data_IF_320755439545
#
_entry.id   IF_320755439545
#
_cell.length_a   1.000
_cell.length_b   1.000
_cell.length_c   1.000
_cell.angle_alpha   90.00
_cell.angle_beta   90.00
_cell.angle_gamma   90.00
#
_symmetry.space_group_name_H-M   'P 1'
#
loop_
_entity.id
_entity.type
_entity.pdbx_description
1 polymer ?
#
# COMPACT_ATOMS: atom_id res chain seq x y z
N UNK A 1 12.90 28.38 -32.03
CA UNK A 1 12.97 27.86 -30.52
C UNK A 1 11.67 27.59 -29.73
N UNK A 2 11.25 26.59 -29.87
CA UNK A 2 9.98 26.01 -29.86
C UNK A 2 10.17 25.89 -27.46
N UNK A 3 9.39 26.46 -27.07
CA UNK A 3 9.24 26.44 -25.75
C UNK A 3 8.63 24.53 -25.21
N UNK A 4 9.31 23.97 -24.22
CA UNK A 4 8.97 22.39 -23.69
C UNK A 4 7.35 23.04 -23.21
N UNK A 5 6.68 23.00 -23.77
CA UNK A 5 5.11 23.26 -23.55
C UNK A 5 4.95 21.63 -23.02
N UNK A 6 5.31 21.29 -22.15
CA UNK A 6 6.20 19.48 -21.93
C UNK A 6 5.52 19.27 -20.89
N UNK A 7 4.06 18.26 -21.16
CA UNK A 7 3.49 17.75 -20.15
C UNK A 7 3.09 17.57 -19.22
N UNK A 8 3.57 18.46 -18.34
CA UNK A 8 3.12 19.17 -16.99
C UNK A 8 1.32 20.08 -17.31
N UNK A 9 1.86 21.23 -18.26
CA UNK A 9 0.63 21.87 -18.77
C UNK A 9 -0.89 20.70 -19.21
N UNK A 10 -0.30 19.56 -19.93
CA UNK A 10 -1.22 18.69 -20.23
C UNK A 10 -2.23 18.26 -18.76
N UNK A 11 -1.40 17.56 -18.07
CA UNK A 11 -1.84 17.32 -16.87
C UNK A 11 -2.13 17.43 -16.10
N UNK A 12 -2.09 19.28 -15.80
CA UNK A 12 -2.53 20.30 -15.44
C UNK A 12 -4.12 20.75 -15.56
N UNK A 13 -4.27 20.77 -16.93
CA UNK A 13 -5.14 20.86 -18.00
C UNK A 13 -6.29 19.54 -17.35
N UNK A 14 -5.63 18.58 -17.57
CA UNK A 14 -6.54 17.25 -17.07
C UNK A 14 -7.40 16.96 -15.65
N UNK A 15 -6.18 17.64 -14.43
CA UNK A 15 -6.64 17.65 -13.41
C UNK A 15 -7.93 18.85 -12.90
N UNK A 16 -7.70 20.17 -14.06
CA UNK A 16 -8.64 21.24 -13.81
C UNK A 16 -9.58 20.65 -14.55
N UNK A 17 -9.76 19.92 -15.33
CA UNK A 17 -10.98 19.33 -16.40
C UNK A 17 -12.29 18.42 -15.89
N UNK A 18 -11.21 17.53 -14.94
CA UNK A 18 -11.40 16.24 -13.67
C UNK A 18 -12.35 17.02 -12.70
N UNK A 19 -12.09 18.31 -12.27
CA UNK A 19 -12.38 18.95 -11.28
C UNK A 19 -13.45 19.96 -11.87
N UNK A 20 -13.33 20.33 -12.73
CA UNK A 20 -14.86 21.37 -13.30
C UNK A 20 -15.77 20.49 -13.28
N UNK A 21 -15.51 19.36 -14.08
CA UNK A 21 -16.74 18.66 -14.21
C UNK A 21 -17.37 17.79 -13.00
N UNK A 22 -16.59 17.74 -12.12
CA UNK A 22 -17.06 16.93 -10.76
C UNK A 22 -17.57 17.71 -9.73
N UNK A 23 -17.15 19.46 -10.39
CA UNK A 23 -17.92 20.71 -9.04
C UNK A 23 -19.41 20.67 -10.21
N UNK A 24 -19.35 20.54 -11.62
CA UNK A 24 -20.28 20.69 -12.06
C UNK A 24 -21.39 19.62 -11.94
N UNK A 25 -21.22 18.29 -11.58
CA UNK A 25 -21.61 17.33 -11.66
C UNK A 25 -22.16 17.37 -10.06
N UNK A 26 -21.49 18.07 -9.21
CA UNK A 26 -22.23 18.15 -7.94
C UNK A 26 -22.54 18.89 -7.69
N UNK A 27 -22.83 19.66 -8.07
CA UNK A 27 -23.81 21.57 -8.37
C UNK A 27 -24.88 20.86 -8.60
N UNK A 28 -25.23 20.75 -10.08
CA UNK A 28 -25.92 19.80 -10.75
C UNK A 28 -27.03 18.66 -9.69
N UNK A 29 -26.53 17.86 -8.82
CA UNK A 29 -27.11 16.78 -8.17
C UNK A 29 -27.79 18.02 -6.83
N UNK A 30 -26.85 18.72 -6.00
CA UNK A 30 -27.18 19.35 -5.23
C UNK A 30 -28.64 20.31 -5.49
N UNK A 31 -28.53 20.75 -6.70
CA UNK A 31 -30.18 22.03 -6.83
C UNK A 31 -31.42 21.11 -7.31
N UNK A 32 -31.16 19.65 -6.83
CA UNK A 32 -32.81 18.69 -6.79
C UNK A 32 -32.65 19.02 -5.17
N UNK A 33 -34.40 19.11 -4.91
CA UNK A 33 -34.64 19.13 -3.57
C UNK A 33 -34.81 18.12 -2.42
N UNK A 34 -35.15 16.62 -3.20
CA UNK A 34 -35.05 15.64 -2.41
C UNK A 34 -33.81 14.57 -3.09
N UNK A 35 -33.23 13.81 -1.93
CA UNK A 35 -31.21 13.04 -1.77
C UNK A 35 -32.26 12.12 -1.11
N UNK A 36 -32.53 10.71 -1.56
CA UNK A 36 -32.46 9.51 -1.34
C UNK A 36 -30.66 9.29 -0.56
N UNK A 37 -31.05 8.42 0.31
CA UNK A 37 -29.76 7.86 0.78
C UNK A 37 -28.26 7.90 -0.02
N UNK A 38 -28.48 7.01 -1.00
CA UNK A 38 -27.52 6.61 -2.42
C UNK A 38 -27.44 7.57 -3.30
N UNK A 39 -28.16 8.87 -3.08
CA UNK A 39 -27.84 10.32 -3.29
C UNK A 39 -26.63 11.19 -2.96
N UNK A 40 -27.36 10.97 -1.76
CA UNK A 40 -26.30 11.54 -0.67
C UNK A 40 -25.12 11.08 -0.18
N UNK A 41 -25.13 9.76 -0.64
CA UNK A 41 -23.64 8.91 -0.57
C UNK A 41 -22.98 9.02 -1.55
N UNK A 42 -23.71 9.76 -2.80
CA UNK A 42 -22.74 10.07 -4.20
C UNK A 42 -22.31 11.54 -3.99
N UNK A 43 -23.03 12.22 -3.44
CA UNK A 43 -22.75 13.50 -3.39
C UNK A 43 -21.36 13.87 -2.00
N UNK A 44 -21.46 12.83 -0.86
CA UNK A 44 -20.10 13.52 -0.30
C UNK A 44 -19.22 12.48 -0.54
N UNK A 45 -19.57 11.29 -1.65
CA UNK A 45 -18.43 10.94 -2.54
C UNK A 45 -17.18 12.20 -3.78
N UNK A 46 -18.68 12.75 -4.34
CA UNK A 46 -17.76 14.01 -5.00
C UNK A 46 -17.28 15.03 -4.32
N UNK A 47 -17.82 15.34 -3.18
CA UNK A 47 -17.11 16.37 -2.32
C UNK A 47 -15.68 15.91 -2.32
N UNK A 48 -15.74 14.69 -1.58
CA UNK A 48 -13.73 14.09 -1.61
C UNK A 48 -13.38 14.11 -2.68
N UNK A 49 -13.93 13.65 -3.57
CA UNK A 49 -13.02 13.73 -5.05
C UNK A 49 -12.71 15.10 -5.61
N UNK A 50 -13.43 16.44 -5.26
CA UNK A 50 -13.68 17.30 -5.46
C UNK A 50 -12.00 18.03 -4.50
N UNK A 51 -12.30 17.58 -3.31
CA UNK A 51 -11.27 18.18 -2.30
C UNK A 51 -9.82 17.11 -3.03
N UNK A 52 -9.74 16.24 -3.62
CA UNK A 52 -8.38 15.02 -4.01
C UNK A 52 -7.87 15.69 -5.26
N UNK A 53 -9.13 16.43 -6.52
CA UNK A 53 -8.47 16.77 -7.46
C UNK A 53 -7.95 18.23 -7.36
N UNK A 54 -8.63 19.02 -6.45
CA UNK A 54 -7.87 20.18 -5.69
C UNK A 54 -6.62 20.00 -5.29
N UNK A 55 -6.43 19.24 -4.47
CA UNK A 55 -5.11 18.72 -3.84
C UNK A 55 -3.87 18.60 -4.78
N UNK A 56 -4.71 17.28 -5.77
CA UNK A 56 -3.51 17.57 -6.86
C UNK A 56 -3.40 18.34 -7.67
N UNK A 57 -4.34 19.23 -7.90
CA UNK A 57 -4.02 20.75 -8.84
C UNK A 57 -2.87 21.71 -7.84
N UNK A 58 -2.77 21.48 -7.02
CA UNK A 58 -2.09 22.45 -6.40
C UNK A 58 -0.44 22.01 -6.33
N UNK A 59 -0.90 20.51 -6.48
CA UNK A 59 0.75 19.75 -5.98
C UNK A 59 1.33 19.63 -7.18
N UNK A 60 0.89 19.58 -8.83
CA UNK A 60 1.45 19.57 -9.88
C UNK A 60 1.39 21.15 -10.18
N UNK A 61 0.78 21.98 -9.96
CA UNK A 61 1.57 23.36 -10.06
C UNK A 61 2.59 23.93 -8.57
N UNK A 62 2.89 23.23 -7.75
CA UNK A 62 3.90 23.17 -6.84
C UNK A 62 5.02 22.64 -7.19
N UNK A 63 4.90 21.62 -7.72
CA UNK A 63 5.83 20.47 -7.83
C UNK A 63 6.55 19.91 -9.41
N UNK A 64 6.86 20.82 -10.30
CA UNK A 64 7.04 20.48 -11.64
C UNK A 64 8.17 19.35 -11.68
N UNK A 65 8.76 19.20 -10.71
CA UNK A 65 9.28 17.82 -10.70
C UNK A 65 8.47 16.05 -10.71
N UNK A 66 7.25 16.43 -9.70
CA UNK A 66 6.65 15.45 -9.47
C UNK A 66 5.95 14.79 -10.79
N UNK A 67 6.43 13.88 -11.52
CA UNK A 67 5.87 12.93 -12.64
C UNK A 67 4.70 12.19 -12.41
N UNK A 68 3.23 12.31 -12.59
CA UNK A 68 2.15 12.08 -12.38
C UNK A 68 1.28 11.61 -13.89
N UNK A 69 2.42 11.86 -14.84
CA UNK A 69 1.68 11.16 -16.46
C UNK A 69 1.22 9.72 -16.28
N UNK A 70 1.21 8.80 -15.52
CA UNK A 70 0.32 7.81 -15.51
C UNK A 70 -1.37 8.50 -15.09
N UNK A 71 -1.66 9.11 -14.57
CA UNK A 71 -2.84 9.92 -14.14
C UNK A 71 -3.94 10.40 -15.34
N UNK A 72 -2.70 11.05 -16.74
CA UNK A 72 -3.51 11.24 -18.02
C UNK A 72 -5.14 10.59 -17.90
N UNK A 73 -4.96 9.82 -18.33
CA UNK A 73 -6.38 8.47 -18.80
C UNK A 73 -7.12 8.50 -17.48
N UNK A 74 -6.61 8.38 -16.53
CA UNK A 74 -7.73 8.21 -14.75
C UNK A 74 -8.30 10.02 -14.81
N UNK A 75 -7.59 10.76 -15.25
CA UNK A 75 -8.01 11.88 -15.15
C UNK A 75 -9.18 12.86 -16.14
N UNK A 76 -9.19 11.93 -17.24
CA UNK A 76 -9.90 12.48 -18.39
C UNK A 76 -10.74 11.63 -18.49
N UNK A 77 -10.72 10.08 -18.16
CA UNK A 77 -11.94 9.42 -17.64
C UNK A 77 -12.85 9.90 -16.30
N UNK A 78 -12.12 10.47 -15.70
CA UNK A 78 -12.99 11.27 -14.62
C UNK A 78 -14.05 12.15 -15.03
N UNK A 79 -13.23 12.70 -15.63
CA UNK A 79 -13.89 14.04 -16.14
C UNK A 79 -14.84 13.44 -17.13
N UNK A 80 -14.60 12.85 -18.07
CA UNK A 80 -15.94 12.37 -18.91
C UNK A 80 -16.67 11.66 -18.23
N UNK A 81 -16.68 11.08 -17.29
CA UNK A 81 -17.63 10.14 -16.43
C UNK A 81 -18.49 10.75 -15.91
N UNK A 82 -17.79 11.66 -14.99
CA UNK A 82 -18.71 13.17 -14.31
C UNK A 82 -19.63 13.96 -15.54
N UNK A 83 -19.10 14.60 -16.49
CA UNK A 83 -19.79 15.24 -17.66
C UNK A 83 -20.93 13.87 -18.11
N UNK A 84 -20.65 13.16 -18.37
CA UNK A 84 -21.69 12.09 -19.10
C UNK A 84 -23.02 12.15 -18.22
N UNK A 85 -22.46 11.53 -16.38
CA UNK A 85 -23.93 11.00 -15.74
C UNK A 85 -24.56 12.10 -15.26
N UNK A 86 -23.63 13.83 -15.66
CA UNK A 86 -24.72 14.86 -15.25
C UNK A 86 -25.56 15.33 -16.99
N UNK A 87 -24.79 14.83 -18.06
CA UNK A 87 -25.83 14.60 -18.93
C UNK A 87 -27.12 13.85 -19.07
N UNK A 88 -27.09 12.59 -18.45
CA UNK A 88 -28.08 11.56 -18.01
C UNK A 88 -28.91 11.82 -17.38
N UNK A 89 -28.39 12.63 -16.02
CA UNK A 89 -29.25 13.38 -14.95
C UNK A 89 -29.95 14.69 -15.85
N UNK A 90 -29.50 15.11 -16.55
CA UNK A 90 -30.23 16.17 -17.56
C UNK A 90 -31.20 15.89 -18.06
N UNK A 91 -31.06 14.53 -18.99
CA UNK A 91 -32.08 13.83 -19.92
C UNK A 91 -33.24 13.34 -19.20
N UNK A 92 -32.94 12.64 -17.96
CA UNK A 92 -33.95 12.29 -17.07
C UNK A 92 -34.79 13.27 -16.48
N UNK A 93 -34.29 14.64 -16.45
CA UNK A 93 -35.09 15.96 -15.83
C UNK A 93 -35.55 16.21 -16.90
N UNK A 94 -36.09 16.36 -18.23
CA UNK A 94 -36.63 16.92 -19.17
C UNK A 94 -37.96 16.02 -19.44
N UNK A 95 -38.01 14.96 -19.05
CA UNK A 95 -39.12 14.15 -19.23
C UNK A 95 -40.09 13.56 -18.67
N UNK A 96 -39.81 14.31 -17.32
CA UNK A 96 -40.35 15.09 -15.99
C UNK A 96 -40.68 16.25 -15.73
N UNK A 97 -42.52 16.12 -15.64
CA UNK A 97 -43.38 17.44 -15.86
C UNK A 97 -42.80 18.70 -14.87
N UNK A 98 -42.22 19.85 -15.51
CA UNK A 98 -42.39 20.76 -14.87
C UNK A 98 -42.10 21.38 -13.46
N UNK A 99 -42.35 20.63 -12.62
CA UNK A 99 -41.64 20.99 -11.04
C UNK A 99 -40.43 20.61 -10.64
N UNK A 100 -39.48 21.68 -11.08
CA UNK A 100 -38.24 21.86 -10.83
C UNK A 100 -37.65 21.47 -9.97
N UNK A 101 -38.26 20.74 -8.72
CA UNK A 101 -37.84 20.26 -7.52
C UNK A 101 -37.87 18.81 -6.94
N UNK A 102 -38.64 18.00 -7.76
CA UNK A 102 -38.81 17.09 -6.89
C UNK A 102 -37.90 16.02 -8.35
N UNK A 103 -36.80 15.45 -8.47
CA UNK A 103 -36.54 14.44 -9.36
C UNK A 103 -36.69 13.12 -8.41
N UNK A 104 -38.25 12.43 -8.81
CA UNK A 104 -38.70 11.25 -8.74
C UNK A 104 -37.88 10.67 -9.44
N UNK A 105 -36.94 10.47 -10.35
CA UNK A 105 -36.81 9.14 -10.84
C UNK A 105 -34.92 8.76 -10.97
N UNK A 106 -34.82 9.40 -9.83
CA UNK A 106 -33.06 8.34 -8.94
C UNK A 106 -33.38 7.11 -9.16
N UNK A 107 -34.15 6.02 -9.18
CA UNK A 107 -34.10 4.84 -9.45
C UNK A 107 -33.84 4.26 -11.10
N UNK A 108 -34.47 5.04 -11.40
CA UNK A 108 -34.39 5.26 -13.21
C UNK A 108 -32.82 5.81 -13.77
N UNK A 109 -32.34 6.47 -13.37
CA UNK A 109 -30.99 6.57 -12.90
C UNK A 109 -30.01 5.39 -13.86
N UNK A 110 -29.14 5.62 -15.05
CA UNK A 110 -28.63 4.58 -15.10
C UNK A 110 -27.03 4.74 -15.95
N UNK A 111 -25.80 4.46 -15.82
CA UNK A 111 -24.87 4.76 -16.12
C UNK A 111 -24.71 3.40 -16.52
N UNK A 112 -23.66 3.31 -17.76
CA UNK A 112 -23.09 2.04 -18.52
C UNK A 112 -24.45 0.78 -17.65
N UNK A 113 -25.07 1.10 -17.49
CA UNK A 113 -26.63 -0.14 -16.91
C UNK A 113 -25.62 -0.29 -15.63
N UNK A 114 -25.19 0.68 -14.68
CA UNK A 114 -25.08 0.78 -13.52
C UNK A 114 -26.26 1.67 -12.87
N UNK A 115 -26.56 1.57 -11.41
CA UNK A 115 -27.25 2.46 -10.41
C UNK A 115 -26.31 3.35 -10.48
N UNK A 116 -26.86 4.36 -9.48
CA UNK A 116 -26.19 4.93 -8.84
C UNK A 116 -25.00 5.58 -7.90
N UNK A 117 -24.90 3.99 -7.10
CA UNK A 117 -23.88 3.49 -6.12
C UNK A 117 -23.03 2.54 -7.04
N UNK A 118 -23.30 1.90 -8.32
CA UNK A 118 -22.14 1.43 -9.12
C UNK A 118 -21.31 2.83 -9.67
N UNK A 119 -22.08 3.60 -9.74
CA UNK A 119 -21.08 4.79 -10.49
C UNK A 119 -20.47 5.57 -9.46
N UNK A 120 -21.34 5.34 -8.13
CA UNK A 120 -20.01 5.81 -6.56
C UNK A 120 -19.11 5.41 -6.72
N UNK A 121 -19.24 3.70 -6.70
CA UNK A 121 -18.34 2.94 -6.41
C UNK A 121 -16.80 3.05 -7.70
N UNK A 122 -17.42 3.82 -8.77
CA UNK A 122 -16.12 3.85 -10.15
C UNK A 122 -15.26 5.15 -9.38
N UNK A 123 -16.29 6.56 -9.18
CA UNK A 123 -15.77 7.41 -8.42
C UNK A 123 -14.55 7.04 -7.52
N UNK A 124 -15.11 6.40 -6.61
CA UNK A 124 -14.28 6.08 -5.39
C UNK A 124 -13.56 5.29 -5.90
N UNK A 125 -13.13 4.93 -6.89
CA UNK A 125 -12.17 3.78 -7.83
C UNK A 125 -11.15 5.07 -8.32
N UNK A 126 -11.67 6.12 -9.09
CA UNK A 126 -10.42 7.12 -9.11
C UNK A 126 -10.19 7.89 -8.35
N UNK A 127 -10.42 8.42 -7.21
CA UNK A 127 -10.70 9.10 -5.99
C UNK A 127 -9.25 8.38 -5.03
N UNK A 128 -9.38 7.14 -5.01
CA UNK A 128 -8.29 6.21 -4.23
C UNK A 128 -7.55 6.18 -5.28
N UNK A 129 -7.26 6.17 -6.65
CA UNK A 129 -6.02 5.44 -7.49
C UNK A 129 -5.38 7.21 -7.40
N UNK A 130 -6.01 8.56 -7.57
CA UNK A 130 -5.32 9.85 -7.21
C UNK A 130 -4.61 10.08 -6.19
N UNK A 131 -5.24 9.39 -4.59
CA UNK A 131 -4.89 9.75 -3.81
C UNK A 131 -3.40 8.65 -3.54
N UNK A 132 -3.52 7.54 -3.99
CA UNK A 132 -2.22 6.61 -4.25
C UNK A 132 -1.18 7.28 -4.84
N UNK A 133 -1.05 8.04 -5.90
CA UNK A 133 -0.61 8.77 -6.70
C UNK A 133 0.31 9.88 -6.03
N UNK A 134 -0.78 10.75 -5.36
CA UNK A 134 0.06 11.51 -4.15
C UNK A 134 0.70 11.29 -3.50
N UNK A 135 0.52 9.82 -2.97
CA UNK A 135 1.44 9.25 -1.23
C UNK A 135 2.21 8.76 -2.29
N UNK A 136 2.16 7.75 -2.97
CA UNK A 136 3.70 7.47 -4.19
C UNK A 136 4.58 9.03 -4.51
N UNK A 137 4.16 9.69 -4.81
CA UNK A 137 4.64 11.36 -5.04
C UNK A 137 5.41 11.46 -3.92
N UNK A 138 4.64 12.04 -2.77
CA UNK A 138 5.41 12.29 -1.25
C UNK A 138 6.10 11.27 -1.01
N UNK A 139 5.98 10.16 -1.24
CA UNK A 139 7.24 9.12 -0.15
C UNK A 139 8.44 8.98 -1.26
N UNK A 140 8.38 9.87 -2.26
CA UNK A 140 10.02 10.31 -3.08
C UNK A 140 10.44 11.46 -2.41
N UNK A 141 9.94 12.69 -1.69
CA UNK A 141 10.22 13.55 -1.27
C UNK A 141 10.66 13.24 -0.19
N UNK A 142 9.81 12.74 1.11
CA UNK A 142 10.20 13.01 2.19
C UNK A 142 10.32 11.90 3.34
N UNK A 143 11.31 10.78 4.14
CA UNK A 143 11.53 10.43 5.56
C UNK A 143 9.88 10.37 5.78
N UNK A 144 9.24 8.90 5.46
CA UNK A 144 8.07 8.61 6.01
C UNK A 144 7.98 7.59 7.35
N UNK A 145 6.76 8.04 8.37
CA UNK A 145 6.57 7.32 9.59
C UNK A 145 5.84 6.15 8.98
N UNK A 146 6.54 5.43 10.22
CA UNK A 146 6.05 3.69 9.68
C UNK A 146 4.73 3.35 9.83
N UNK A 147 3.94 3.91 10.66
CA UNK A 147 2.37 3.69 10.78
C UNK A 147 1.91 4.37 9.68
N UNK A 148 2.13 5.44 8.97
CA UNK A 148 1.60 5.95 7.67
C UNK A 148 1.79 5.08 6.40
N UNK A 149 2.88 4.07 6.52
CA UNK A 149 3.42 3.14 5.58
C UNK A 149 2.57 1.78 5.78
N UNK A 150 2.14 1.27 6.96
CA UNK A 150 1.12 0.04 6.98
C UNK A 150 0.00 0.79 6.25
N UNK A 151 -0.74 1.60 6.80
CA UNK A 151 -1.97 2.10 6.26
C UNK A 151 -1.99 2.39 4.96
N UNK A 152 -1.02 2.69 3.86
CA UNK A 152 -0.43 3.33 2.70
C UNK A 152 -0.58 1.87 1.87
N UNK A 153 0.04 0.78 2.42
CA UNK A 153 -0.63 -0.50 1.90
C UNK A 153 -1.83 -1.12 2.20
N UNK A 154 -2.39 -0.69 3.10
CA UNK A 154 -4.03 -1.43 3.13
C UNK A 154 -4.58 -0.60 2.25
N UNK A 155 -4.56 0.69 2.22
CA UNK A 155 -5.24 1.45 0.51
C UNK A 155 -4.53 1.17 -0.35
N UNK A 156 -3.92 0.51 -0.59
CA UNK A 156 -3.25 -0.25 -1.91
C UNK A 156 -3.86 -1.02 -2.06
N UNK A 157 -3.93 -2.04 -1.08
CA UNK A 157 -4.84 -3.40 -1.26
C UNK A 157 -5.88 -3.06 -1.18
N UNK A 158 -6.64 -2.38 -0.68
CA UNK A 158 -8.39 -2.56 -0.43
C UNK A 158 -8.86 -1.51 -2.03
N UNK A 159 -8.17 -0.47 -2.72
CA UNK A 159 -8.05 -0.19 -3.72
C UNK A 159 -7.77 -0.89 -4.97
N UNK A 160 -6.81 -1.72 -4.67
CA UNK A 160 -6.70 -2.88 -6.10
C UNK A 160 -8.28 -3.71 -6.13
N UNK A 161 -8.65 -4.25 -4.50
CA UNK A 161 -9.92 -5.21 -5.07
C UNK A 161 -11.07 -4.06 -4.96
N UNK A 162 -11.03 -3.22 -5.02
CA UNK A 162 -12.43 -2.40 -5.41
C UNK A 162 -11.90 -2.33 -7.18
N UNK A 163 -11.41 -2.09 -7.43
CA UNK A 163 -10.90 -1.91 -8.69
C UNK A 163 -10.58 -3.25 -9.80
N UNK A 164 -10.59 -4.41 -8.90
CA UNK A 164 -10.92 -5.54 -9.02
C UNK A 164 -12.22 -6.22 -9.43
N UNK A 165 -13.08 -5.37 -8.60
CA UNK A 165 -14.74 -5.73 -8.65
C UNK A 165 -15.30 -5.19 -9.18
N UNK A 166 -14.55 -3.61 -10.10
CA UNK A 166 -15.23 -2.84 -10.68
C UNK A 166 -14.97 -3.14 -12.69
N UNK A 167 -13.44 -3.85 -12.52
CA UNK A 167 -13.73 -4.82 -13.76
C UNK A 167 -14.09 -5.98 -14.02
N UNK A 168 -14.73 -6.68 -12.98
CA UNK A 168 -15.51 -7.83 -13.04
C UNK A 168 -17.08 -7.39 -13.17
N UNK A 169 -17.46 -6.34 -12.73
CA UNK A 169 -18.91 -5.63 -13.13
C UNK A 169 -18.87 -5.26 -14.53
N UNK A 170 -17.66 -4.33 -14.81
CA UNK A 170 -17.36 -3.56 -16.46
C UNK A 170 -18.09 -4.76 -16.94
N UNK A 171 -16.82 -5.86 -17.17
CA UNK A 171 -17.16 -7.31 -18.08
C UNK A 171 -18.57 -8.09 -18.01
N UNK A 172 -18.71 -8.26 -16.91
CA UNK A 172 -20.27 -8.64 -16.95
C UNK A 172 -21.40 -7.66 -17.69
N UNK A 173 -21.06 -6.26 -17.65
CA UNK A 173 -22.10 -5.13 -18.24
C UNK A 173 -21.85 -5.17 -19.77
N UNK A 174 -20.65 -5.51 -20.57
CA UNK A 174 -19.78 -5.78 -21.56
C UNK A 174 -20.75 -7.03 -22.46
N UNK A 175 -20.76 -8.13 -21.22
CA UNK A 175 -21.43 -9.60 -21.86
C UNK A 175 -22.56 -9.19 -22.49
N UNK A 176 -23.26 -8.55 -21.42
CA UNK A 176 -25.11 -8.30 -21.09
C UNK A 176 -25.16 -7.82 -22.45
N UNK A 177 -24.45 -6.76 -22.81
CA UNK A 177 -24.40 -5.73 -24.21
C UNK A 177 -24.24 -6.94 -25.23
N UNK A 178 -23.39 -7.29 -25.36
CA UNK A 178 -23.06 -8.49 -26.22
C UNK A 178 -23.92 -9.50 -26.73
N UNK A 179 -24.09 -9.53 -25.48
CA UNK A 179 -25.43 -10.98 -25.58
C UNK A 179 -26.41 -10.50 -26.38
N UNK A 180 -27.18 -9.26 -26.07
CA UNK A 180 -28.43 -9.08 -26.74
C UNK A 180 -28.01 -8.79 -28.02
N UNK A 181 -27.05 -7.83 -28.51
CA UNK A 181 -26.41 -7.77 -30.21
C UNK A 181 -26.75 -9.00 -30.45
N UNK A 182 -26.14 -10.32 -29.79
CA UNK A 182 -25.51 -11.65 -30.78
C UNK A 182 -27.52 -12.64 -30.46
N UNK A 183 -27.93 -11.83 -29.93
CA UNK A 183 -29.92 -12.56 -29.76
C UNK A 183 -30.31 -12.30 -31.30
N UNK A 184 -29.44 -11.11 -32.24
CA UNK A 184 -30.18 -11.66 -33.69
C UNK A 184 -29.80 -12.78 -34.61
N UNK A 185 -30.29 -13.39 -35.14
CA UNK A 185 -30.12 -14.69 -36.18
C UNK A 185 -29.19 -14.12 -37.48
N UNK A 186 -28.17 -13.51 -36.91
CA UNK A 186 -27.01 -13.42 -38.17
C UNK A 186 -26.06 -14.41 -37.68
N UNK A 187 -25.13 -14.53 -38.98
CA UNK A 187 -23.83 -15.30 -38.90
C UNK A 187 -22.51 -14.13 -38.09
N UNK A 188 -22.99 -12.90 -38.11
CA UNK A 188 -22.20 -12.16 -37.11
C UNK A 188 -22.38 -12.03 -35.69
N UNK A 189 -23.45 -12.50 -35.28
CA UNK A 189 -23.69 -12.65 -34.08
C UNK A 189 -22.77 -13.70 -33.11
N UNK A 190 -22.58 -14.94 -33.98
CA UNK A 190 -22.08 -16.20 -33.62
C UNK A 190 -20.55 -15.52 -33.56
N UNK A 191 -19.61 -14.98 -34.74
CA UNK A 191 -18.58 -14.43 -34.52
C UNK A 191 -18.13 -13.35 -32.92
N UNK A 192 -19.55 -12.53 -32.91
CA UNK A 192 -19.15 -12.02 -31.67
C UNK A 192 -19.20 -12.75 -30.41
N UNK A 193 -19.78 -13.75 -30.24
CA UNK A 193 -20.03 -14.74 -29.07
C UNK A 193 -18.13 -15.67 -28.85
N UNK A 194 -17.97 -15.77 -30.04
CA UNK A 194 -16.20 -16.29 -30.35
C UNK A 194 -15.73 -15.62 -29.31
N UNK A 195 -15.59 -14.28 -30.09
CA UNK A 195 -14.49 -13.22 -29.92
C UNK A 195 -14.36 -13.03 -28.38
N UNK A 196 -15.93 -12.64 -27.68
CA UNK A 196 -15.76 -12.62 -26.48
C UNK A 196 -15.48 -13.94 -25.45
N UNK A 197 -15.53 -15.55 -25.59
CA UNK A 197 -15.03 -16.34 -24.95
C UNK A 197 -13.63 -16.39 -25.54
N UNK A 198 -12.79 -15.58 -26.65
CA UNK A 198 -11.69 -15.44 -26.44
C UNK A 198 -10.83 -14.44 -25.43
N UNK A 199 -11.74 -13.31 -25.84
CA UNK A 199 -11.44 -12.03 -24.37
C UNK A 199 -11.13 -12.73 -23.27
N UNK A 200 -12.53 -13.34 -22.70
CA UNK A 200 -12.11 -14.19 -21.19
C UNK A 200 -11.46 -15.44 -21.44
N UNK A 201 -10.74 -16.11 -22.45
CA UNK A 201 -9.73 -16.79 -22.04
C UNK A 201 -8.04 -16.01 -22.26
N UNK A 202 -8.53 -15.26 -22.94
CA UNK A 202 -7.25 -14.35 -22.78
C UNK A 202 -6.71 -13.54 -21.53
N UNK A 203 -8.23 -12.89 -21.16
CA UNK A 203 -8.20 -12.28 -19.21
C UNK A 203 -7.75 -13.46 -18.53
N UNK A 204 -8.29 -14.81 -18.42
CA UNK A 204 -7.55 -15.85 -17.88
C UNK A 204 -6.45 -16.06 -17.44
N UNK A 205 -5.69 -16.17 -18.73
CA UNK A 205 -4.18 -16.69 -19.25
C UNK A 205 -3.45 -15.28 -18.57
N UNK A 206 -3.85 -13.88 -18.36
CA UNK A 206 -2.88 -13.46 -18.00
C UNK A 206 -3.10 -13.22 -16.73
N UNK A 207 -4.42 -13.46 -15.82
CA UNK A 207 -4.46 -13.85 -14.54
C UNK A 207 -3.25 -14.78 -14.06
N UNK A 208 -3.80 -15.88 -14.57
CA UNK A 208 -2.31 -17.39 -14.75
C UNK A 208 -0.89 -16.83 -14.79
N UNK A 209 -0.39 -15.49 -15.54
CA UNK A 209 0.72 -15.50 -15.22
C UNK A 209 0.97 -14.33 -14.48
N UNK A 210 0.37 -13.69 -14.20
CA UNK A 210 0.33 -12.89 -12.58
C UNK A 210 0.42 -13.95 -11.63
N UNK A 211 -0.47 -14.97 -11.16
CA UNK A 211 -0.29 -15.84 -9.71
C UNK A 211 0.81 -16.19 -10.03
N UNK A 212 1.36 -17.28 -11.57
CA UNK A 212 2.84 -17.70 -11.29
C UNK A 212 4.19 -17.18 -10.81
N UNK A 213 4.07 -15.58 -11.74
CA UNK A 213 5.11 -14.83 -11.45
C UNK A 213 5.01 -13.92 -9.69
N UNK A 214 3.68 -13.94 -8.98
CA UNK A 214 4.21 -13.61 -7.76
C UNK A 214 4.44 -14.99 -6.86
N UNK A 215 4.22 -16.14 -7.49
CA UNK A 215 4.75 -17.41 -6.86
C UNK A 215 6.42 -17.70 -7.28
N UNK A 216 6.82 -16.94 -8.20
CA UNK A 216 8.33 -17.18 -8.42
C UNK A 216 8.77 -15.82 -7.49
N UNK A 217 8.36 -14.97 -7.05
CA UNK A 217 9.01 -13.88 -6.38
C UNK A 217 8.80 -14.34 -4.96
N UNK A 218 7.63 -15.12 -4.16
CA UNK A 218 7.62 -15.60 -2.83
C UNK A 218 8.98 -16.94 -3.01
N UNK A 219 9.34 -17.61 -4.06
CA UNK A 219 10.13 -18.69 -3.88
C UNK A 219 12.04 -17.64 -3.97
N UNK A 220 11.89 -16.90 -4.47
CA UNK A 220 12.72 -15.86 -4.48
C UNK A 220 13.29 -15.45 -2.68
N UNK A 221 12.60 -15.51 -2.54
CA UNK A 221 12.00 -14.34 -1.05
C UNK A 221 12.66 -15.14 0.01
N UNK A 222 12.13 -16.58 -0.11
CA UNK A 222 12.63 -17.49 1.14
C UNK A 222 13.23 -17.66 1.89
N UNK A 223 13.81 -17.30 2.84
CA UNK A 223 15.07 -17.81 3.42
C UNK A 223 15.02 -18.90 3.99
N UNK A 224 16.34 -19.61 3.90
CA UNK A 224 16.52 -20.99 4.23
C UNK A 224 16.54 -20.58 5.55
N UNK A 225 15.50 -21.77 6.02
CA UNK A 225 15.55 -22.28 7.30
C UNK A 225 16.57 -22.77 7.82
N UNK A 226 17.42 -22.52 8.98
CA UNK A 226 18.75 -22.78 9.17
C UNK A 226 18.51 -24.86 10.00
N UNK A 227 19.35 -25.13 9.43
CA UNK A 227 19.63 -26.40 10.12
C UNK A 227 21.50 -26.19 9.97
N UNK A 228 22.26 -25.94 11.49
CA UNK A 228 23.30 -24.83 11.19
C UNK A 228 24.48 -26.15 10.78
N UNK A 229 25.41 -25.31 10.43
CA UNK A 229 26.72 -25.12 10.74
C UNK A 229 27.31 -24.04 10.65
N UNK A 230 28.43 -23.80 11.94
CA UNK A 230 29.41 -22.39 11.15
C UNK A 230 30.16 -22.97 10.21
N UNK A 231 30.85 -21.71 10.16
CA UNK A 231 32.25 -21.91 8.87
C UNK A 231 31.85 -22.43 7.61
N UNK A 232 31.21 -21.07 6.71
CA UNK A 232 31.68 -20.46 5.75
C UNK A 232 31.56 -19.13 4.99
N UNK A 233 32.47 -19.02 4.36
CA UNK A 233 32.59 -17.44 3.85
C UNK A 233 31.81 -17.62 2.31
N UNK A 234 30.51 -16.17 2.32
CA UNK A 234 29.93 -16.26 0.91
C UNK A 234 30.27 -16.76 -0.28
N UNK A 235 29.69 -18.23 -0.30
CA UNK A 235 29.42 -18.79 -1.88
C UNK A 235 28.46 -19.46 -1.83
N UNK A 236 27.28 -18.67 -2.30
CA UNK A 236 26.12 -19.08 -3.10
C UNK A 236 26.24 -20.29 -4.16
N UNK A 237 25.40 -21.45 -3.40
CA UNK A 237 26.12 -22.83 -4.05
C UNK A 237 25.74 -22.82 -5.53
N UNK A 238 26.61 -23.31 -6.68
CA UNK A 238 26.29 -23.89 -7.88
C UNK A 238 25.22 -23.72 -8.21
N UNK A 239 24.00 -24.79 -7.84
CA UNK A 239 22.80 -25.20 -7.92
C UNK A 239 21.65 -23.78 -7.44
N UNK A 240 22.17 -22.99 -6.69
CA UNK A 240 21.06 -21.98 -5.79
C UNK A 240 21.27 -20.67 -7.43
N UNK A 241 22.66 -20.58 -7.73
CA UNK A 241 22.97 -20.08 -8.59
C UNK A 241 21.95 -19.74 -10.27
N UNK A 242 21.98 -21.51 -9.95
CA UNK A 242 21.24 -21.87 -11.85
C UNK A 242 20.02 -22.08 -11.23
N UNK A 243 19.05 -21.95 -10.08
CA UNK A 243 18.08 -21.87 -9.93
C UNK A 243 17.57 -20.71 -10.29
N UNK A 244 18.28 -19.93 -9.72
CA UNK A 244 17.72 -18.33 -9.20
C UNK A 244 17.78 -17.67 -10.77
N UNK A 245 19.25 -17.98 -11.63
CA UNK A 245 19.36 -17.54 -13.16
C UNK A 245 17.68 -18.67 -13.60
N UNK A 246 17.24 -19.54 -13.49
CA UNK A 246 16.45 -20.03 -14.60
C UNK A 246 15.00 -19.66 -13.84
N UNK A 247 14.44 -19.36 -12.60
CA UNK A 247 13.68 -18.37 -12.13
C UNK A 247 13.68 -17.05 -12.50
N UNK A 248 14.57 -16.45 -12.94
CA UNK A 248 14.48 -14.70 -13.76
C UNK A 248 14.56 -14.89 -14.87
N UNK A 249 15.15 -16.28 -15.67
CA UNK A 249 14.62 -16.44 -17.35
C UNK A 249 12.89 -16.34 -17.36
N UNK A 250 12.52 -17.74 -16.62
CA UNK A 250 11.15 -17.69 -16.30
C UNK A 250 10.46 -16.65 -16.16
N UNK A 251 10.51 -15.68 -14.91
CA UNK A 251 10.03 -14.13 -15.00
C UNK A 251 10.03 -13.73 -16.67
N UNK A 252 11.23 -13.29 -16.95
CA UNK A 252 11.34 -12.43 -18.28
C UNK A 252 10.26 -13.26 -19.44
N UNK A 253 10.15 -14.74 -19.60
CA UNK A 253 9.31 -15.43 -20.38
C UNK A 253 7.96 -15.29 -20.09
N UNK A 254 7.87 -14.95 -18.71
CA UNK A 254 6.04 -15.12 -18.31
C UNK A 254 5.93 -13.35 -18.81
N UNK A 255 6.64 -11.99 -18.27
CA UNK A 255 6.58 -11.03 -18.41
C UNK A 255 6.30 -10.89 -20.15
N UNK A 256 7.26 -11.30 -20.78
CA UNK A 256 6.77 -10.70 -22.20
C UNK A 256 5.22 -11.74 -22.76
N UNK A 257 5.47 -12.94 -22.20
CA UNK A 257 3.97 -13.29 -22.49
C UNK A 257 2.60 -12.50 -22.03
N UNK A 258 3.17 -12.30 -20.89
CA UNK A 258 1.80 -11.48 -20.23
C UNK A 258 2.01 -10.01 -21.34
N UNK A 259 2.39 -9.44 -21.88
CA UNK A 259 2.64 -8.25 -22.23
C UNK A 259 2.10 -8.15 -23.75
N UNK A 260 1.93 -10.00 -24.72
CA UNK A 260 1.74 -10.05 -26.25
C UNK A 260 0.03 -10.45 -25.48
N UNK A 261 0.04 -11.06 -24.48
CA UNK A 261 -1.38 -11.46 -24.22
C UNK A 261 -2.66 -9.79 -24.32
N UNK A 262 -1.78 -9.22 -23.33
CA UNK A 262 -2.53 -7.61 -23.10
C UNK A 262 -2.79 -6.93 -24.31
N UNK A 263 -1.40 -7.40 -25.10
CA UNK A 263 -1.73 -6.53 -26.67
C UNK A 263 -2.58 -7.30 -27.37
N UNK A 264 -3.26 -8.63 -27.20
CA UNK A 264 -4.24 -9.48 -28.14
C UNK A 264 -5.73 -8.47 -27.54
N UNK A 265 -5.67 -9.17 -25.98
CA UNK A 265 -6.55 -8.47 -25.40
C UNK A 265 -7.04 -7.04 -26.08
N UNK A 266 -6.29 -5.73 -26.18
CA UNK A 266 -6.70 -4.66 -26.50
C UNK A 266 -7.22 -4.69 -27.89
N UNK A 267 -6.42 -5.79 -28.89
CA UNK A 267 -6.75 -5.84 -30.45
C UNK A 267 -8.41 -6.58 -30.44
N UNK A 268 -8.89 -7.33 -29.48
CA UNK A 268 -9.95 -8.04 -29.31
C UNK A 268 -11.23 -7.06 -29.01
N UNK A 269 -11.29 -6.42 -27.95
CA UNK A 269 -11.80 -5.49 -27.53
C UNK A 269 -12.20 -4.43 -28.79
N UNK A 270 -11.25 -3.79 -29.54
CA UNK A 270 -11.46 -3.21 -30.90
C UNK A 270 -12.52 -4.10 -31.80
N UNK A 271 -11.84 -4.65 -32.01
CA UNK A 271 -12.75 -5.57 -32.52
C UNK A 271 -14.44 -5.99 -32.57
N UNK A 272 -14.41 -6.13 -31.36
CA UNK A 272 -15.47 -6.78 -30.93
C UNK A 272 -16.57 -5.22 -31.14
N UNK A 273 -15.89 -4.27 -30.84
CA UNK A 273 -16.32 -2.87 -30.70
C UNK A 273 -16.70 -2.56 -31.89
N UNK A 274 -16.11 -2.73 -33.30
CA UNK A 274 -16.25 -2.38 -34.26
C UNK A 274 -17.52 -3.59 -34.95
N UNK A 275 -17.26 -4.54 -34.51
CA UNK A 275 -18.56 -5.52 -35.14
C UNK A 275 -19.73 -5.07 -34.44
N UNK A 276 -19.49 -4.57 -32.76
CA UNK A 276 -20.63 -4.76 -32.37
C UNK A 276 -21.77 -3.04 -32.78
N UNK A 277 -20.86 -2.48 -33.30
CA UNK A 277 -21.48 -0.95 -33.99
C UNK A 277 -22.41 -1.28 -35.25
N UNK A 278 -22.01 -2.68 -36.20
CA UNK A 278 -22.34 -2.87 -37.05
C UNK A 278 -23.64 -3.67 -37.01
N UNK A 279 -23.82 -4.09 -35.46
CA UNK A 279 -25.50 -5.10 -34.98
C UNK A 279 -25.70 -4.42 -34.49
N UNK A 280 -25.66 -3.20 -33.13
CA UNK A 280 -26.33 -2.55 -32.28
C UNK A 280 -27.24 -1.64 -33.32
N UNK A 281 -28.40 -1.75 -33.34
CA UNK A 281 -29.43 -0.84 -33.93
C UNK A 281 -29.60 0.67 -32.85
N UNK A 282 -29.29 0.31 -31.43
CA UNK A 282 -29.60 1.37 -30.44
C UNK A 282 -28.55 2.10 -30.29
N UNK A 283 -28.61 3.67 -30.77
CA UNK A 283 -27.78 4.60 -30.64
C UNK A 283 -27.47 4.90 -28.94
N UNK A 284 -28.34 4.63 -27.65
CA UNK A 284 -27.51 4.55 -26.77
C UNK A 284 -27.07 3.40 -26.10
N UNK A 285 -27.36 1.60 -26.90
CA UNK A 285 -26.29 0.89 -26.78
C UNK A 285 -24.90 0.85 -27.27
N UNK A 286 -24.92 1.93 -28.37
CA UNK A 286 -23.45 2.08 -28.86
C UNK A 286 -22.82 2.95 -27.95
N UNK A 287 -23.08 3.88 -27.48
CA UNK A 287 -22.64 4.94 -27.14
C UNK A 287 -21.99 4.32 -24.79
N UNK A 288 -23.30 3.55 -24.38
CA UNK A 288 -22.78 2.85 -23.21
C UNK A 288 -21.26 1.62 -23.71
N UNK A 289 -21.30 1.14 -25.14
CA UNK A 289 -20.08 0.13 -25.09
C UNK A 289 -18.82 1.03 -25.39
N UNK A 290 -19.53 2.04 -25.84
CA UNK A 290 -17.92 3.23 -26.13
C UNK A 290 -17.52 3.62 -24.38
N UNK A 291 -18.69 3.90 -23.66
CA UNK A 291 -17.94 4.71 -22.13
C UNK A 291 -17.59 2.44 -21.34
N UNK A 292 -18.04 1.81 -21.40
CA UNK A 292 -17.41 0.57 -21.18
C UNK A 292 -15.93 0.40 -21.44
N UNK A 293 -15.78 0.60 -22.72
CA UNK A 293 -14.26 -0.06 -23.31
C UNK A 293 -13.34 1.42 -22.64
N UNK A 294 -13.91 3.01 -22.29
CA UNK A 294 -12.96 3.31 -21.55
C UNK A 294 -12.56 3.09 -20.68
N UNK A 295 -13.55 3.24 -19.92
CA UNK A 295 -13.87 2.22 -18.43
C UNK A 295 -12.89 1.21 -17.89
N UNK A 296 -13.04 0.42 -18.33
CA UNK A 296 -12.07 -0.91 -18.81
C UNK A 296 -10.90 -0.68 -19.11
N UNK A 297 -10.27 0.68 -20.31
CA UNK A 297 -8.76 0.58 -20.46
C UNK A 297 -8.04 1.39 -19.03
N UNK A 298 -9.39 2.19 -18.58
CA UNK A 298 -8.88 3.13 -17.69
C UNK A 298 -8.73 2.56 -16.25
N UNK A 299 -9.71 1.83 -15.67
CA UNK A 299 -9.81 0.71 -14.59
C UNK A 299 -8.37 -0.06 -14.58
N UNK A 300 -7.44 -0.41 -15.58
CA UNK A 300 -6.54 -1.72 -15.46
C UNK A 300 -5.33 -0.33 -15.49
N UNK A 301 -5.35 0.99 -16.13
CA UNK A 301 -4.54 1.90 -15.92
C UNK A 301 -4.72 2.20 -13.86
N UNK A 302 -5.38 2.02 -13.84
CA UNK A 302 -5.41 2.64 -12.31
C UNK A 302 -4.89 1.47 -11.56
N UNK A 303 -5.51 -0.34 -11.66
CA UNK A 303 -4.55 -0.75 -11.33
C UNK A 303 -3.26 -1.05 -11.52
N UNK A 304 -2.47 -1.12 -12.60
CA UNK A 304 -1.66 -0.07 -13.06
C UNK A 304 -0.47 0.49 -11.72
N UNK A 305 -1.35 1.53 -11.81
CA UNK A 305 -0.23 2.76 -11.16
C UNK A 305 -0.43 2.10 -9.31
N UNK A 306 -1.75 1.47 -9.13
CA UNK A 306 -1.40 0.42 -7.59
C UNK A 306 -0.66 -0.63 -7.36
N UNK A 307 -0.23 -1.41 -8.45
CA UNK A 307 0.47 -2.06 -8.78
C UNK A 307 2.06 -1.92 -8.57
N UNK A 308 2.39 -0.21 -9.14
CA UNK A 308 3.70 0.30 -9.05
C UNK A 308 3.84 0.90 -7.71
N UNK A 309 2.95 1.46 -7.26
CA UNK A 309 2.84 2.30 -5.96
C UNK A 309 3.48 0.79 -4.76
N UNK A 310 2.44 -0.44 -4.92
CA UNK A 310 3.22 -1.39 -3.76
C UNK A 310 4.24 -1.91 -3.91
N UNK A 311 5.00 -1.83 -5.34
CA UNK A 311 6.13 -2.52 -5.65
C UNK A 311 7.48 -1.78 -5.38
N UNK A 312 7.21 0.08 -5.00
CA UNK A 312 7.84 1.14 -4.46
C UNK A 312 7.68 1.44 -3.04
N UNK A 313 6.86 0.60 -2.74
CA UNK A 313 6.56 0.90 -1.22
C UNK A 313 6.98 -0.52 -0.88
N UNK A 314 7.39 -1.93 -1.25
CA UNK A 314 8.24 -3.04 -0.99
C UNK A 314 9.64 -2.50 -1.39
N UNK A 315 10.14 -1.90 -2.04
CA UNK A 315 11.23 -1.09 -2.13
C UNK A 315 12.03 -0.61 -1.11
N UNK A 316 10.82 0.71 -0.80
CA UNK A 316 11.09 1.46 0.69
C UNK A 316 10.95 1.05 1.77
N UNK A 317 10.56 -0.03 2.37
CA UNK A 317 10.21 -0.61 3.72
C UNK A 317 10.77 -1.88 3.13
N UNK A 318 11.30 -2.32 4.40
CA UNK A 318 12.35 -3.68 5.22
C UNK A 318 11.33 -4.08 6.37
N UNK A 319 10.83 -5.61 6.10
CA UNK A 319 9.92 -5.40 7.66
C UNK A 319 11.25 -6.99 7.96
N UNK A 320 11.30 -6.42 9.53
CA UNK A 320 12.45 -7.51 9.69
C UNK A 320 12.20 -8.14 11.50
N UNK A 321 11.93 -9.46 11.72
CA UNK A 321 11.75 -9.64 12.79
C UNK A 321 12.91 -10.68 13.47
N UNK A 322 13.45 -10.25 14.09
CA UNK A 322 14.62 -10.45 14.92
C UNK A 322 14.30 -11.26 16.42
N UNK A 323 14.82 -12.45 16.99
CA UNK A 323 15.05 -13.02 17.66
C UNK A 323 16.11 -13.79 17.76
N UNK A 324 16.37 -13.65 19.42
CA UNK A 324 17.80 -13.69 19.41
C UNK A 324 17.75 -14.69 21.55
N UNK A 325 18.21 -15.32 21.56
CA UNK A 325 18.38 -16.31 23.34
C UNK A 325 19.51 -16.37 23.54
N UNK A 326 19.62 -15.76 25.15
CA UNK A 326 20.95 -16.21 25.60
C UNK A 326 21.93 -14.63 25.43
N UNK A 327 23.02 -14.34 25.75
CA UNK A 327 24.26 -13.33 25.35
C UNK A 327 23.91 -12.90 24.05
N UNK A 328 23.33 -12.08 23.03
CA UNK A 328 22.85 -12.05 22.00
C UNK A 328 23.09 -10.40 21.61
N UNK A 329 23.73 -10.05 20.84
CA UNK A 329 24.33 -8.66 19.88
C UNK A 329 23.52 -8.76 18.57
N UNK A 330 22.08 -7.87 18.87
CA UNK A 330 20.84 -7.77 17.45
C UNK A 330 20.96 -6.24 17.16
N UNK A 331 21.56 -5.98 15.81
CA UNK A 331 21.04 -5.46 14.98
C UNK A 331 20.02 -5.09 14.29
N UNK A 332 19.32 -4.34 14.42
CA UNK A 332 18.17 -3.60 13.08
C UNK A 332 18.60 -2.39 12.58
N UNK A 333 19.08 -2.51 11.75
CA UNK A 333 20.16 -0.78 11.20
C UNK A 333 19.55 -0.70 9.68
N UNK A 334 19.41 0.41 9.41
CA UNK A 334 19.06 0.82 8.08
C UNK A 334 20.36 1.39 7.45
N UNK A 335 20.91 1.55 6.58
CA UNK A 335 22.38 2.01 6.20
C UNK A 335 21.99 3.07 5.14
N UNK A 336 21.10 2.85 4.34
CA UNK A 336 20.77 3.31 3.21
C UNK A 336 19.42 4.55 3.11
N UNK A 337 18.79 4.34 4.67
CA UNK A 337 17.56 5.81 5.04
C UNK A 337 16.06 4.54 4.22
N UNK A 338 16.24 3.63 4.10
CA UNK A 338 15.63 2.43 4.09
C UNK A 338 14.38 2.52 5.56
N UNK A 339 12.97 2.51 5.40
CA UNK A 339 12.71 2.13 6.54
C UNK A 339 11.97 1.02 6.59
N UNK A 340 12.71 1.03 8.25
CA UNK A 340 12.61 -0.38 8.74
C UNK A 340 11.46 -0.72 9.87
N UNK A 341 10.45 -1.58 8.89
CA UNK A 341 9.33 -2.05 10.18
C UNK A 341 9.93 -3.40 10.55
N UNK A 342 9.92 -3.53 11.73
CA UNK A 342 10.36 -4.39 12.54
C UNK A 342 10.21 -4.86 14.10
N UNK A 343 10.27 -6.04 14.49
CA UNK A 343 10.10 -6.54 15.94
C UNK A 343 11.24 -7.32 16.27
N UNK A 344 12.37 -6.31 17.10
CA UNK A 344 13.57 -7.03 17.77
C UNK A 344 12.88 -7.43 19.03
N UNK A 345 13.03 -8.83 19.28
CA UNK A 345 12.83 -9.60 20.71
C UNK A 345 14.20 -10.64 21.42
N UNK A 346 14.88 -9.90 22.06
CA UNK A 346 15.90 -11.26 22.85
C UNK A 346 15.24 -11.38 24.26
N UNK A 347 16.06 -12.56 24.33
CA UNK A 347 15.63 -13.31 25.38
C UNK A 347 16.88 -13.92 26.30
N UNK A 348 17.78 -13.50 26.76
CA UNK A 348 19.04 -13.17 27.87
C UNK A 348 18.92 -12.39 28.75
N UNK A 349 20.25 -12.41 29.93
CA UNK A 349 20.78 -12.11 30.76
C UNK A 349 21.58 -10.99 30.32
N UNK A 350 22.32 -10.59 29.03
CA UNK A 350 23.23 -9.57 28.75
C UNK A 350 23.11 -9.32 27.02
N UNK A 351 21.64 -9.29 26.71
CA UNK A 351 21.17 -9.33 24.91
C UNK A 351 21.07 -7.47 24.88
N UNK A 352 21.87 -7.50 23.69
CA UNK A 352 22.02 -6.02 23.29
C UNK A 352 21.50 -6.09 22.32
N UNK A 353 20.46 -4.44 21.93
CA UNK A 353 19.96 -4.56 20.85
C UNK A 353 19.93 -2.82 20.40
N UNK A 354 20.36 -2.98 18.72
CA UNK A 354 20.63 -1.96 17.95
C UNK A 354 19.84 -1.65 16.78
N UNK A 355 19.08 -0.73 17.15
CA UNK A 355 17.66 -0.23 15.99
C UNK A 355 17.83 1.52 16.03
N UNK A 356 17.42 1.11 14.27
CA UNK A 356 17.36 2.62 14.15
C UNK A 356 18.39 2.65 12.37
N UNK A 357 18.04 4.45 11.97
CA UNK A 357 19.28 4.64 10.93
C UNK A 357 20.17 5.13 11.56
N UNK A 358 21.90 4.48 10.98
CA UNK A 358 23.21 4.61 11.49
C UNK A 358 23.97 4.24 9.98
N UNK A 359 25.04 5.20 9.92
CA UNK A 359 25.76 5.41 8.56
C UNK A 359 26.77 4.18 8.73
N UNK A 360 27.34 3.59 7.92
CA UNK A 360 27.98 2.43 7.48
C UNK A 360 28.91 2.06 8.73
N UNK A 361 29.83 3.76 8.48
CA UNK A 361 31.29 4.32 10.20
C UNK A 361 30.45 3.45 11.23
N UNK A 362 29.26 4.52 11.41
CA UNK A 362 28.86 4.35 12.72
C UNK A 362 28.82 3.08 13.21
N UNK A 363 28.28 2.10 12.20
CA UNK A 363 27.59 0.77 12.16
C UNK A 363 28.61 -0.31 12.26
N UNK A 364 29.42 -0.25 11.52
CA UNK A 364 30.75 -0.85 11.62
C UNK A 364 31.50 -0.88 13.14
N UNK A 365 31.62 0.97 13.80
CA UNK A 365 32.41 1.57 15.11
C UNK A 365 31.71 0.85 16.37
N UNK A 366 30.08 0.84 16.37
CA UNK A 366 29.37 0.28 17.52
C UNK A 366 29.43 -0.86 17.36
N UNK A 367 29.34 -1.96 15.80
CA UNK A 367 30.04 -3.64 15.86
C UNK A 367 30.83 -3.64 16.59
N UNK A 368 32.44 -3.27 16.41
CA UNK A 368 33.59 -3.71 16.87
C UNK A 368 33.18 -3.41 18.69
N UNK A 369 32.82 -2.32 19.16
CA UNK A 369 32.87 -2.04 19.96
C UNK A 369 32.02 -2.87 21.36
N UNK A 370 30.80 -3.02 21.04
CA UNK A 370 30.09 -4.19 21.44
C UNK A 370 30.81 -5.56 21.30
N UNK A 371 31.39 -6.08 20.19
CA UNK A 371 32.16 -7.31 20.18
C UNK A 371 33.14 -7.23 21.41
N UNK A 372 33.90 -6.24 21.32
CA UNK A 372 35.32 -5.68 22.33
C UNK A 372 34.51 -6.25 23.81
N UNK A 373 33.22 -5.65 24.10
CA UNK A 373 32.59 -5.62 25.65
C UNK A 373 32.14 -6.81 26.27
N UNK A 374 31.75 -7.48 24.89
CA UNK A 374 31.37 -9.13 24.96
C UNK A 374 32.68 -10.01 25.17
N UNK A 375 33.89 -10.12 24.19
CA UNK A 375 35.16 -10.48 24.64
C UNK A 375 35.71 -10.06 26.33
N UNK A 376 36.19 -8.99 25.86
CA UNK A 376 36.56 -8.48 26.97
C UNK A 376 36.08 -9.03 28.31
N UNK A 377 34.81 -9.44 28.92
CA UNK A 377 34.48 -10.08 29.86
C UNK A 377 34.71 -11.25 29.97
N UNK A 378 34.70 -12.24 29.15
CA UNK A 378 35.24 -13.72 28.98
C UNK A 378 36.95 -13.78 30.00
N UNK A 379 37.48 -12.26 29.62
CA UNK A 379 39.19 -12.49 30.18
C UNK A 379 39.27 -11.72 31.45
N UNK A 380 38.45 -10.97 31.97
CA UNK A 380 38.32 -10.47 32.97
C UNK A 380 37.89 -11.88 34.67
N UNK A 381 36.93 -12.81 33.48
CA UNK A 381 36.79 -14.05 34.68
C UNK A 381 38.07 -14.83 34.79
N UNK A 382 39.02 -14.78 33.79
CA UNK A 382 40.08 -15.87 33.74
C UNK A 382 41.39 -15.74 34.17
N UNK A 383 41.23 -14.15 34.78
CA UNK A 383 42.72 -13.71 35.57
C UNK A 383 42.47 -13.21 36.72
N UNK A 384 41.77 -13.99 37.50
CA UNK A 384 42.25 -13.59 39.15
C UNK A 384 43.83 -13.99 39.59
N UNK A 385 44.46 -13.17 40.26
CA UNK A 385 45.75 -13.49 40.50
C UNK A 385 46.11 -14.26 41.74
N UNK A 386 46.27 -15.82 41.82
CA UNK A 386 46.35 -16.47 43.06
C UNK A 386 47.49 -15.94 43.97
N UNK A 387 47.11 -15.29 44.77
CA UNK A 387 48.10 -14.41 45.61
C UNK A 387 48.42 -15.43 46.56
N UNK A 388 49.35 -15.96 46.47
CA UNK A 388 50.01 -17.05 47.53
C UNK A 388 50.74 -16.56 48.67
N UNK A 389 50.43 -16.58 50.13
CA UNK A 389 51.48 -16.53 51.00
C UNK A 389 51.12 -17.41 51.98
N UNK A 390 52.32 -18.35 53.08
CA UNK A 390 52.11 -19.38 53.84
C UNK A 390 51.35 -19.34 55.19
N UNK A 391 50.52 -20.45 55.36
CA UNK A 391 50.72 -20.57 56.51
C UNK A 391 51.65 -20.30 58.32
N UNK A 392 50.78 -20.02 59.16
CA UNK A 392 50.74 -19.99 60.18
C UNK A 392 49.32 -20.31 61.03
N UNK A 393 49.14 -21.83 61.80
CA UNK A 393 47.85 -21.86 62.34
C UNK A 393 48.67 -21.78 63.73
N UNK A 394 47.14 -21.59 64.42
CA UNK A 394 46.86 -21.87 65.71
C UNK A 394 45.55 -20.73 66.43
N UNK A 395 44.42 -21.35 65.95
CA UNK A 395 43.18 -21.75 67.35
C UNK A 395 42.70 -20.41 68.17
N UNK A 396 41.64 -20.28 67.87
CA UNK A 396 40.39 -20.45 68.70
C UNK A 396 39.10 -20.13 68.11
N UNK A 397 37.74 -20.75 68.93
CA UNK A 397 36.06 -20.64 68.12
C UNK A 397 35.50 -19.30 68.29
N UNK A 398 34.62 -19.01 67.04
CA UNK A 398 33.39 -18.75 67.53
C UNK A 398 32.57 -19.13 66.45
N UNK A 399 31.23 -19.84 65.95
CA UNK A 399 30.54 -19.64 65.38
C UNK A 399 29.64 -19.15 64.97
N UNK A 400 29.19 -18.92 63.48
CA UNK A 400 27.81 -18.33 63.07
C UNK A 400 28.51 -17.84 61.74
N UNK A 401 26.65 -17.65 60.62
CA UNK A 401 26.53 -18.60 59.46
C UNK A 401 27.22 -18.03 58.10
N UNK A 402 27.09 -19.46 57.39
CA UNK A 402 27.29 -19.40 56.02
C UNK A 402 26.70 -17.89 55.14
N UNK A 403 27.32 -16.55 55.03
CA UNK A 403 27.19 -15.88 54.26
C UNK A 403 27.07 -15.95 52.54
N UNK A 404 25.65 -16.93 52.52
CA UNK A 404 25.80 -17.19 50.53
C UNK A 404 25.30 -15.98 49.63
N UNK A 405 25.19 -14.72 50.58
CA UNK A 405 24.73 -13.73 49.64
C UNK A 405 26.09 -12.69 49.28
N UNK A 406 27.17 -13.24 49.51
CA UNK A 406 28.47 -12.44 48.71
C UNK A 406 28.76 -12.04 47.38
N UNK A 407 28.66 -13.05 46.83
CA UNK A 407 29.08 -13.51 45.39
C UNK A 407 28.07 -12.94 44.28
N UNK A 408 26.37 -12.69 44.62
CA UNK A 408 25.76 -12.30 43.79
C UNK A 408 24.99 -10.88 43.67
N UNK A 409 25.31 -9.86 44.78
CA UNK A 409 25.54 -8.64 44.87
C UNK A 409 26.48 -8.42 45.46
N UNK A 410 27.30 -6.99 44.67
CA UNK A 410 28.44 -6.25 45.46
C UNK A 410 28.80 -5.92 46.67
N UNK A 411 29.65 -5.23 47.08
CA UNK A 411 29.52 -4.59 48.17
C UNK A 411 28.67 -4.25 48.84
N UNK A 412 27.51 -4.02 49.62
CA UNK A 412 26.54 -3.49 49.45
C UNK A 412 26.94 -2.36 50.96
N UNK A 413 26.21 -0.93 50.33
CA UNK A 413 26.66 0.26 51.00
C UNK A 413 25.30 0.07 52.60
N UNK A 414 26.07 0.23 54.34
CA UNK A 414 25.12 0.60 55.30
C UNK A 414 24.71 2.29 55.10
N UNK A 415 23.45 2.39 55.20
CA UNK A 415 23.11 3.58 55.09
C UNK A 415 22.75 3.78 56.67
N UNK A 416 23.55 5.17 57.30
CA UNK A 416 23.53 5.52 58.48
C UNK A 416 21.99 6.34 59.02
N UNK A 417 21.65 5.50 60.06
CA UNK A 417 19.97 5.94 60.72
C UNK A 417 20.63 6.91 61.27
N UNK A 418 20.62 8.26 61.03
CA UNK A 418 20.00 9.49 61.95
C UNK A 418 18.79 8.92 62.13
N UNK A 419 18.41 8.45 63.17
CA UNK A 419 17.39 8.90 64.59
C UNK A 419 17.50 9.46 66.40
N UNK A 420 17.72 10.70 66.02
CA UNK A 420 17.51 11.23 66.82
C UNK A 420 16.11 12.06 67.19
N UNK A 421 15.32 11.67 68.11
CA UNK A 421 13.39 11.51 68.26
C UNK A 421 13.31 12.71 69.84
N UNK A 422 12.84 13.43 69.70
CA UNK A 422 11.73 14.31 70.80
C UNK A 422 11.94 15.60 70.94
N UNK A 423 10.66 16.27 70.84
CA UNK A 423 9.61 15.92 71.42
C UNK A 423 8.13 16.86 71.19
N UNK A 424 7.08 16.47 71.06
CA UNK A 424 5.32 17.24 71.62
C UNK A 424 5.46 18.56 71.19
N UNK A 425 4.03 18.45 70.29
CA UNK A 425 2.82 19.39 70.84
C UNK A 425 2.18 18.92 69.96
N UNK A 426 0.80 18.50 69.80
CA UNK A 426 -0.56 18.85 69.29
C UNK A 426 -0.86 20.02 69.19
N UNK A 427 -1.54 20.37 67.71
CA UNK A 427 -2.85 20.76 67.50
C UNK A 427 -3.21 20.47 66.52
N UNK A 428 -4.54 20.54 66.32
CA UNK A 428 -5.62 20.28 65.13
C UNK A 428 -5.58 20.51 64.34
N UNK A 429 -6.20 20.72 62.97
CA UNK A 429 -6.55 20.95 61.89
C UNK A 429 -7.52 22.58 61.22
N UNK A 430 -7.30 23.42 61.02
CA UNK A 430 -8.56 24.34 60.34
C UNK A 430 -8.80 24.16 59.16
N UNK A 431 -10.43 23.79 58.79
CA UNK A 431 -11.21 23.67 58.04
C UNK A 431 -11.10 24.95 57.02
N UNK A 432 -10.93 25.24 55.86
CA UNK A 432 -11.64 26.23 54.87
C UNK A 432 -12.20 27.70 55.09
N UNK A 433 -11.77 28.06 54.41
CA UNK A 433 -12.89 29.35 54.13
C UNK A 433 -11.99 30.45 53.08
N UNK A 434 -12.32 30.31 51.64
CA UNK A 434 -13.02 31.41 51.03
C UNK A 434 -12.60 30.77 49.22
#
# INVERSE_FOLDING_TARGET
>A
MAEPVSLASGLVALATFAFQSSVSLFNTVQSYHSHPKRVRDLTEELETLNGVLDALRETVNANSDANFATLEYPLLRCGNACKDFEEELKKCSTRSSASRTSFREWAKLKYMGEDIDGFRRMLAGYKSTIIIALNDANLRQSSVAADCLESYKNMIESTTDDLEAHLESINENLEKLVGKNASGSSTDAGELQLMEEERLSTQKCLEICQQLSNHIAQLQRSPKTGKGSAESVETCSVPERVTNEGLQECKESLFNTAGKLENHLKILMERIMTKSKTVTTSEEDIEDLRRLQEEWETTRQCMHICSKAGTRLDEKSSTIENYATGDAIQFMVSTNEKVIHGKNRGLGWRTRQVGGHLSDASLQQLSKDMAKITFGSLDRRSSSPARGSPFAHEEAQEEQPVSEFKERYGPGFKLTTERSARNVSSTAPPKRDQ
#
